data_IF_850855489570
#
_entry.id   IF_850855489570
#
_cell.length_a   1.000
_cell.length_b   1.000
_cell.length_c   1.000
_cell.angle_alpha   90.00
_cell.angle_beta   90.00
_cell.angle_gamma   90.00
#
_symmetry.space_group_name_H-M   'P 1'
#
loop_
_entity.id
_entity.type
_entity.pdbx_description
1 polymer ?
#
# COMPACT_ATOMS: atom_id res chain seq x y z
N UNK A 1 -24.24 12.72 21.18
CA UNK A 1 -23.50 14.09 21.54
C UNK A 1 -23.45 15.45 21.17
N UNK A 2 -24.09 16.60 20.48
CA UNK A 2 -24.03 17.01 19.69
C UNK A 2 -23.74 18.48 20.92
N UNK A 3 -22.56 18.06 21.57
CA UNK A 3 -22.15 19.41 21.85
C UNK A 3 -21.25 20.43 21.01
N UNK A 4 -21.53 20.98 20.52
CA UNK A 4 -21.22 22.46 19.62
C UNK A 4 -20.10 23.31 20.55
N UNK A 5 -18.74 22.35 20.54
CA UNK A 5 -17.43 23.98 20.90
C UNK A 5 -17.11 24.51 19.83
N UNK A 6 -16.55 25.49 20.42
CA UNK A 6 -15.63 26.60 19.79
C UNK A 6 -14.54 26.12 19.22
N UNK A 7 -13.77 26.20 18.24
CA UNK A 7 -12.65 25.96 17.78
C UNK A 7 -12.08 26.97 18.58
N UNK A 8 -10.77 26.03 19.11
CA UNK A 8 -10.11 26.45 20.69
C UNK A 8 -10.15 26.52 21.83
N UNK A 9 -11.52 25.68 21.89
CA UNK A 9 -12.00 25.72 23.16
C UNK A 9 -11.63 24.42 24.26
N UNK A 10 -11.11 24.92 25.55
CA UNK A 10 -10.57 23.56 26.32
C UNK A 10 -11.62 23.28 27.05
N UNK A 11 -11.91 21.56 26.96
CA UNK A 11 -13.10 20.80 27.62
C UNK A 11 -12.76 19.48 28.01
N UNK A 12 -13.11 19.34 29.19
CA UNK A 12 -13.64 18.60 30.16
C UNK A 12 -14.03 17.20 29.49
N UNK A 13 -13.39 15.86 29.47
CA UNK A 13 -14.40 15.11 28.64
C UNK A 13 -13.79 13.94 29.71
N UNK A 14 -14.78 12.73 30.32
CA UNK A 14 -14.62 12.02 31.03
C UNK A 14 -13.76 11.12 30.74
N UNK A 15 -12.71 10.02 31.24
CA UNK A 15 -11.73 9.16 30.42
C UNK A 15 -12.66 7.84 29.62
N UNK A 16 -13.76 7.47 30.14
CA UNK A 16 -14.81 7.11 30.09
C UNK A 16 -15.12 6.89 28.89
N UNK A 17 -15.71 8.00 28.36
CA UNK A 17 -16.47 8.62 27.16
C UNK A 17 -15.36 9.30 25.70
N UNK A 18 -14.15 8.62 26.15
CA UNK A 18 -13.05 8.05 25.15
C UNK A 18 -13.21 6.63 24.87
N UNK A 19 -12.73 6.54 23.19
CA UNK A 19 -12.12 4.99 22.63
C UNK A 19 -11.09 5.26 22.09
N UNK A 20 -9.73 4.66 22.95
CA UNK A 20 -9.04 5.08 21.99
C UNK A 20 -8.35 4.72 20.56
N UNK A 21 -7.73 5.67 20.02
CA UNK A 21 -7.71 5.32 18.80
C UNK A 21 -6.44 4.10 18.57
N UNK A 22 -6.04 3.36 18.08
CA UNK A 22 -5.02 2.86 17.20
C UNK A 22 -3.72 3.90 17.80
N UNK A 23 -2.42 3.60 17.80
CA UNK A 23 -1.78 3.97 17.94
C UNK A 23 -1.08 4.61 16.87
N UNK A 24 -0.66 6.02 16.47
CA UNK A 24 -0.17 6.29 15.24
C UNK A 24 1.25 6.11 15.19
N UNK A 25 1.73 5.22 14.00
CA UNK A 25 3.72 5.20 14.22
C UNK A 25 3.99 5.67 12.69
N UNK A 26 4.30 6.72 12.77
CA UNK A 26 5.21 7.32 11.64
C UNK A 26 6.92 7.56 11.85
N UNK A 27 7.53 7.00 10.45
CA UNK A 27 9.12 6.47 10.57
C UNK A 27 9.54 8.29 9.97
N UNK A 28 10.47 8.59 10.61
CA UNK A 28 11.38 9.74 10.39
C UNK A 28 12.34 9.09 9.32
N UNK A 29 12.90 10.04 8.57
CA UNK A 29 13.85 10.09 7.85
C UNK A 29 15.04 10.63 9.00
N UNK A 30 15.82 9.50 9.51
CA UNK A 30 16.77 9.87 10.36
C UNK A 30 18.01 10.84 10.07
N UNK A 31 18.17 11.83 10.33
CA UNK A 31 19.68 12.71 10.09
C UNK A 31 20.76 11.71 10.96
N UNK A 32 21.86 11.75 10.90
CA UNK A 32 23.05 11.11 11.12
C UNK A 32 23.59 11.06 13.21
N UNK A 33 22.23 11.87 13.97
CA UNK A 33 22.01 11.90 14.73
C UNK A 33 20.89 11.22 15.39
N UNK A 34 21.16 10.15 16.47
CA UNK A 34 20.24 9.99 17.53
C UNK A 34 19.49 11.17 18.61
N UNK A 35 18.91 12.45 18.09
CA UNK A 35 18.20 13.27 18.60
C UNK A 35 16.59 13.06 18.55
N UNK A 36 16.31 13.46 19.92
CA UNK A 36 14.39 13.48 19.88
C UNK A 36 13.79 14.81 19.27
N UNK A 37 13.05 14.65 18.40
CA UNK A 37 12.70 15.55 17.26
C UNK A 37 11.27 16.39 17.87
N UNK A 38 10.83 17.33 18.58
CA UNK A 38 10.16 18.32 18.74
C UNK A 38 8.76 18.71 17.59
N UNK A 39 8.07 17.73 17.45
CA UNK A 39 6.83 17.97 16.63
C UNK A 39 5.28 18.78 17.24
N UNK A 40 5.13 19.39 16.41
CA UNK A 40 3.40 19.82 16.72
C UNK A 40 2.40 18.76 15.82
N UNK A 41 1.78 18.18 16.43
CA UNK A 41 0.08 17.53 15.62
C UNK A 41 -0.39 18.93 14.95
N UNK A 42 -0.52 18.86 13.38
CA UNK A 42 -1.26 19.47 13.21
C UNK A 42 -2.55 18.78 12.42
N UNK A 43 -4.00 19.19 12.75
CA UNK A 43 -4.78 18.47 11.49
C UNK A 43 -5.59 19.47 11.29
N UNK A 44 -5.34 19.09 9.61
CA UNK A 44 -6.35 19.47 8.41
C UNK A 44 -7.29 19.23 8.24
N UNK A 45 -8.64 20.53 7.70
CA UNK A 45 -9.66 19.43 7.14
C UNK A 45 -9.91 19.95 5.78
N UNK A 46 -9.89 18.95 4.58
CA UNK A 46 -9.82 19.34 3.41
C UNK A 46 -11.47 19.54 3.05
N UNK A 47 -11.38 20.39 2.06
CA UNK A 47 -13.00 20.90 1.71
C UNK A 47 -13.65 19.62 1.32
N UNK A 48 -13.34 18.41 0.92
CA UNK A 48 -14.06 17.22 0.88
C UNK A 48 -14.37 16.78 2.02
N UNK A 49 -14.10 17.14 3.41
CA UNK A 49 -14.48 16.80 4.50
C UNK A 49 -13.70 15.27 4.99
N UNK A 50 -12.19 15.50 4.14
CA UNK A 50 -11.23 14.37 4.54
C UNK A 50 -10.59 15.29 5.73
N UNK A 51 -9.71 15.10 7.11
CA UNK A 51 -8.92 14.88 7.64
C UNK A 51 -8.10 14.41 7.54
N UNK A 52 -6.19 15.32 7.40
CA UNK A 52 -5.33 15.03 7.14
C UNK A 52 -4.89 15.48 8.70
N UNK A 53 -3.58 14.80 9.25
CA UNK A 53 -2.98 14.77 9.92
C UNK A 53 -1.50 14.73 9.90
N UNK A 54 -1.16 16.09 10.15
CA UNK A 54 0.83 15.47 10.33
C UNK A 54 1.44 16.32 11.22
N UNK A 55 2.50 15.41 11.77
CA UNK A 55 3.83 16.43 12.38
C UNK A 55 4.48 17.32 12.12
N UNK A 56 4.87 18.39 12.09
CA UNK A 56 4.91 19.79 11.58
C UNK A 56 6.63 19.65 12.79
N UNK A 57 7.98 19.84 12.38
CA UNK A 57 9.41 20.18 13.53
C UNK A 57 8.89 21.58 14.20
N UNK A 58 8.61 21.82 15.48
CA UNK A 58 8.51 22.82 16.20
C UNK A 58 9.71 23.92 16.25
N UNK A 59 11.01 23.10 16.13
CA UNK A 59 12.77 23.54 16.27
C UNK A 59 13.23 22.96 15.11
N UNK A 60 12.97 23.99 13.75
CA UNK A 60 13.63 23.50 12.88
C UNK A 60 15.33 23.91 12.62
N UNK A 61 15.91 23.30 11.83
CA UNK A 61 17.60 23.53 11.71
C UNK A 61 17.15 24.84 10.94
N UNK A 62 16.33 24.65 9.78
CA UNK A 62 16.32 25.68 9.39
C UNK A 62 14.91 26.71 9.33
N UNK A 63 14.46 27.55 9.58
CA UNK A 63 13.13 28.30 10.03
C UNK A 63 12.66 28.33 9.14
N UNK A 64 13.15 28.29 7.59
CA UNK A 64 12.39 28.64 6.49
C UNK A 64 11.70 27.43 5.59
N UNK A 65 12.42 26.06 6.45
CA UNK A 65 11.80 24.96 5.76
C UNK A 65 11.29 23.68 7.04
N UNK A 66 10.11 23.70 7.98
CA UNK A 66 10.27 22.97 8.89
C UNK A 66 10.01 21.56 8.16
N UNK A 67 10.82 20.31 8.85
CA UNK A 67 9.93 19.41 7.78
C UNK A 67 8.28 19.11 8.30
N UNK A 68 7.67 18.72 6.88
CA UNK A 68 6.39 17.82 7.86
C UNK A 68 6.28 16.60 7.62
N UNK A 69 5.58 15.68 8.41
CA UNK A 69 5.66 14.39 8.51
C UNK A 69 3.90 14.14 8.30
N UNK A 70 3.27 13.22 6.98
CA UNK A 70 2.26 13.38 7.07
C UNK A 70 1.97 11.87 8.12
N UNK A 71 0.70 12.01 9.02
CA UNK A 71 0.47 10.80 9.66
C UNK A 71 -0.45 9.63 9.20
N UNK A 72 -0.33 8.03 8.67
CA UNK A 72 -1.17 7.10 7.95
C UNK A 72 -1.45 6.72 9.08
N UNK A 73 -3.31 6.81 9.63
CA UNK A 73 -3.93 6.21 10.21
C UNK A 73 -4.30 4.56 9.75
N UNK A 74 -4.23 3.58 10.59
CA UNK A 74 -4.55 2.36 10.41
C UNK A 74 -6.01 1.89 10.80
N UNK A 75 -6.94 2.30 10.02
CA UNK A 75 -8.12 2.21 10.85
C UNK A 75 -8.43 0.70 11.12
N UNK A 76 -7.87 -0.22 11.19
CA UNK A 76 -8.28 -1.37 11.38
C UNK A 76 -7.05 -2.15 12.69
N UNK A 77 -7.81 -2.07 14.14
CA UNK A 77 -6.65 -2.83 14.76
C UNK A 77 -6.75 -4.35 14.81
N UNK A 78 -5.46 -4.50 14.42
CA UNK A 78 -5.10 -6.11 14.51
C UNK A 78 -4.28 -6.09 15.48
N UNK A 79 -3.91 -6.90 16.44
CA UNK A 79 -3.77 -6.89 17.44
C UNK A 79 -1.89 -6.68 17.58
N UNK A 80 -1.11 -6.15 18.61
CA UNK A 80 -0.36 -5.78 19.44
C UNK A 80 1.22 -6.34 18.87
N UNK A 81 1.61 -5.56 17.68
CA UNK A 81 2.77 -5.66 17.60
C UNK A 81 3.31 -4.53 17.43
N UNK A 82 3.31 -3.43 17.96
CA UNK A 82 3.55 -2.30 18.05
C UNK A 82 5.17 -2.10 18.61
N UNK A 83 6.47 -1.45 17.69
CA UNK A 83 7.68 -1.07 18.23
C UNK A 83 8.80 -2.47 18.63
N UNK A 84 9.49 -2.42 17.03
CA UNK A 84 10.71 -2.50 17.20
C UNK A 84 11.71 -1.54 16.05
N UNK A 85 12.18 -0.64 16.01
CA UNK A 85 13.15 -0.31 15.06
C UNK A 85 14.00 -1.22 14.85
N UNK A 86 13.70 -1.64 13.49
CA UNK A 86 14.22 -2.64 12.52
C UNK A 86 14.98 -2.28 11.18
N UNK A 87 16.12 -1.84 11.62
CA UNK A 87 17.43 -2.82 11.10
C UNK A 87 17.11 -2.06 9.18
N UNK A 88 19.00 -1.55 8.87
CA UNK A 88 19.37 -1.12 7.51
C UNK A 88 18.69 -1.59 6.52
N UNK A 89 18.82 -0.49 5.18
CA UNK A 89 18.08 -0.62 4.05
C UNK A 89 19.07 -1.70 3.54
N UNK A 90 18.56 -3.25 2.97
CA UNK A 90 19.00 -4.29 2.07
C UNK A 90 19.04 -5.54 2.10
N UNK A 91 18.28 -5.70 3.76
CA UNK A 91 17.98 -7.04 4.11
C UNK A 91 16.05 -7.22 3.45
N UNK A 92 16.11 -8.17 2.19
CA UNK A 92 15.20 -9.12 1.98
C UNK A 92 14.46 -9.83 3.35
N UNK A 93 13.30 -8.92 4.27
CA UNK A 93 12.63 -9.25 5.42
C UNK A 93 12.08 -10.46 4.64
N UNK A 94 12.28 -11.54 4.74
CA UNK A 94 11.25 -12.79 4.68
C UNK A 94 10.19 -12.35 5.40
N UNK A 95 8.78 -12.40 4.71
CA UNK A 95 7.55 -12.42 5.68
C UNK A 95 7.66 -13.18 6.45
N UNK A 96 7.19 -12.93 7.53
CA UNK A 96 6.73 -13.92 9.32
C UNK A 96 5.67 -15.12 8.71
N UNK A 97 5.16 -15.03 7.83
CA UNK A 97 3.99 -15.85 7.47
C UNK A 97 5.30 -17.35 7.36
N UNK A 98 5.19 -18.40 7.69
CA UNK A 98 5.58 -19.85 7.13
C UNK A 98 5.14 -20.56 6.52
N UNK A 99 4.22 -19.61 5.30
CA UNK A 99 4.09 -20.94 4.29
C UNK A 99 4.23 -19.95 2.71
N UNK A 100 4.85 -18.61 3.12
CA UNK A 100 5.55 -17.60 2.29
C UNK A 100 5.93 -18.32 0.94
N UNK A 101 7.10 -19.58 1.16
CA UNK A 101 7.70 -20.17 -0.15
C UNK A 101 6.52 -21.15 -0.64
N UNK A 102 5.37 -21.39 -0.17
CA UNK A 102 4.78 -22.13 -0.40
C UNK A 102 3.70 -21.53 -1.55
N UNK A 103 3.28 -20.15 -1.21
CA UNK A 103 2.76 -18.86 -2.20
C UNK A 103 3.73 -18.25 -3.07
N UNK A 104 4.97 -18.18 -2.69
CA UNK A 104 5.99 -17.75 -4.07
C UNK A 104 6.17 -18.69 -5.13
N UNK A 105 6.28 -20.32 -4.74
CA UNK A 105 6.00 -21.32 -6.16
C UNK A 105 5.01 -21.35 -6.33
N UNK A 106 3.83 -21.24 -5.81
CA UNK A 106 2.80 -20.65 -6.44
C UNK A 106 2.16 -19.65 -7.67
N UNK A 107 2.96 -18.42 -7.27
CA UNK A 107 3.16 -17.31 -8.17
C UNK A 107 4.24 -18.06 -9.07
N UNK A 108 5.51 -18.34 -8.95
CA UNK A 108 6.09 -18.65 -9.72
C UNK A 108 5.76 -19.95 -10.74
N UNK A 109 4.85 -20.76 -9.99
CA UNK A 109 4.18 -21.75 -11.09
C UNK A 109 3.37 -21.16 -12.29
N UNK A 110 3.03 -20.02 -11.91
CA UNK A 110 2.05 -19.06 -13.00
C UNK A 110 2.36 -18.58 -13.80
N UNK A 111 3.74 -17.85 -13.03
CA UNK A 111 4.07 -16.31 -13.84
C UNK A 111 5.51 -16.42 -14.18
N UNK A 112 6.40 -17.51 -13.23
CA UNK A 112 7.52 -17.62 -13.75
C UNK A 112 7.94 -17.97 -15.57
N UNK A 113 9.49 -17.92 -15.63
CA UNK A 113 9.90 -18.20 -17.09
C UNK A 113 9.81 -19.40 -17.61
N UNK A 114 9.96 -20.62 -16.53
CA UNK A 114 9.31 -22.18 -16.61
C UNK A 114 7.75 -22.55 -16.80
N UNK A 115 6.79 -21.49 -16.76
CA UNK A 115 5.75 -21.58 -16.32
C UNK A 115 5.15 -21.99 -18.09
N UNK A 116 5.54 -22.61 -19.20
CA UNK A 116 5.20 -23.05 -21.06
C UNK A 116 4.21 -23.64 -20.94
N UNK A 117 3.60 -24.61 -19.87
CA UNK A 117 2.48 -25.47 -19.99
C UNK A 117 1.68 -25.47 -19.09
N UNK A 118 1.15 -23.99 -18.00
CA UNK A 118 0.46 -23.83 -17.35
C UNK A 118 -0.84 -23.84 -18.11
N UNK A 119 -2.17 -24.89 -17.52
CA UNK A 119 -2.92 -24.95 -18.05
C UNK A 119 -4.12 -23.76 -17.48
N UNK A 120 -5.12 -23.21 -18.24
CA UNK A 120 -5.77 -22.00 -18.19
C UNK A 120 -6.31 -22.12 -16.46
N UNK A 121 -6.95 -23.69 -16.24
CA UNK A 121 -7.58 -23.39 -14.94
C UNK A 121 -6.85 -23.30 -13.68
N UNK A 122 -5.42 -23.68 -13.60
CA UNK A 122 -4.17 -23.08 -12.85
C UNK A 122 -4.51 -21.60 -12.53
N UNK A 123 -3.86 -20.82 -13.68
CA UNK A 123 -4.03 -19.53 -13.32
C UNK A 123 -5.09 -18.69 -12.92
N UNK A 124 -6.00 -19.53 -13.31
CA UNK A 124 -7.62 -18.98 -12.40
C UNK A 124 -8.11 -19.26 -10.75
N UNK A 125 -7.24 -20.05 -10.87
CA UNK A 125 -7.39 -21.02 -9.49
C UNK A 125 -6.14 -20.07 -8.31
N UNK A 126 -5.15 -19.75 -8.96
CA UNK A 126 -4.01 -19.20 -8.38
C UNK A 126 -4.38 -18.06 -6.99
N UNK A 127 -5.59 -17.37 -7.01
CA UNK A 127 -5.96 -16.51 -6.11
C UNK A 127 -6.58 -17.12 -4.91
N UNK A 128 -7.39 -18.18 -5.80
CA UNK A 128 -7.97 -19.33 -4.26
C UNK A 128 -6.94 -19.90 -3.94
N UNK A 129 -5.59 -20.47 -4.59
CA UNK A 129 -4.78 -21.18 -3.99
C UNK A 129 -3.76 -20.52 -2.94
N UNK A 130 -3.55 -19.42 -3.21
CA UNK A 130 -3.04 -18.53 -2.20
C UNK A 130 -3.77 -17.90 -0.95
N UNK A 131 -5.01 -18.22 -1.04
CA UNK A 131 -5.94 -17.61 -0.17
C UNK A 131 -5.68 -19.28 0.63
N UNK A 132 -5.88 -20.22 0.20
CA UNK A 132 -5.72 -21.43 0.83
C UNK A 132 -4.37 -21.97 1.78
N UNK A 133 -2.87 -21.17 1.16
CA UNK A 133 -2.12 -21.19 1.74
C UNK A 133 -1.66 -20.48 2.57
N UNK A 134 -2.35 -19.52 2.60
CA UNK A 134 -2.29 -17.75 3.39
C UNK A 134 -3.29 -17.64 4.43
N UNK A 135 -4.52 -18.34 4.33
CA UNK A 135 -5.07 -18.12 5.01
C UNK A 135 -6.23 -16.71 4.55
N UNK A 136 -6.91 -16.43 5.17
CA UNK A 136 -8.06 -15.49 4.72
C UNK A 136 -7.51 -14.19 4.24
N UNK A 137 -7.61 -13.42 3.53
CA UNK A 137 -7.05 -12.54 2.46
C UNK A 137 -7.26 -11.11 3.40
N UNK A 138 -8.17 -11.39 4.16
CA UNK A 138 -8.49 -10.02 5.19
C UNK A 138 -7.06 -9.79 6.19
N UNK A 139 -6.30 -11.16 6.93
CA UNK A 139 -5.54 -11.34 7.45
C UNK A 139 -4.20 -10.74 6.96
N UNK A 140 -4.02 -10.87 5.97
CA UNK A 140 -2.84 -10.64 5.00
C UNK A 140 -2.08 -9.71 5.40
N UNK A 141 -0.85 -9.18 5.93
CA UNK A 141 -0.22 -8.60 6.74
C UNK A 141 0.33 -7.45 5.54
N UNK A 142 0.57 -6.17 5.49
CA UNK A 142 1.17 -5.35 4.95
C UNK A 142 2.38 -5.94 4.27
N UNK A 143 3.63 -5.98 4.94
CA UNK A 143 4.48 -7.30 4.84
C UNK A 143 4.48 -8.25 4.19
N UNK A 144 3.35 -8.89 3.89
CA UNK A 144 3.28 -10.56 3.13
C UNK A 144 2.76 -9.75 2.13
N UNK A 145 2.07 -8.70 1.77
CA UNK A 145 1.22 -8.71 0.35
C UNK A 145 2.83 -7.61 -0.49
N UNK A 146 3.67 -6.93 0.50
CA UNK A 146 4.87 -6.19 -0.55
C UNK A 146 5.72 -7.26 -1.16
N UNK A 147 6.17 -8.57 0.05
CA UNK A 147 6.68 -9.46 -0.06
C UNK A 147 5.86 -10.33 -1.84
N UNK A 148 4.78 -10.62 -1.80
CA UNK A 148 4.30 -11.60 -2.15
C UNK A 148 4.09 -10.29 -4.18
N UNK A 149 3.86 -8.68 -3.87
CA UNK A 149 4.01 -7.92 -4.99
C UNK A 149 5.58 -7.92 -5.50
N UNK A 150 6.67 -8.08 -4.57
CA UNK A 150 8.31 -8.43 -4.72
C UNK A 150 8.37 -9.51 -6.03
N UNK A 151 7.28 -10.55 -5.56
CA UNK A 151 7.70 -12.18 -6.10
C UNK A 151 6.80 -12.17 -7.72
N UNK A 152 6.15 -11.15 -7.68
CA UNK A 152 5.00 -11.13 -9.10
C UNK A 152 5.59 -9.94 -9.86
N UNK A 153 6.17 -8.69 -9.63
CA UNK A 153 6.68 -7.69 -10.28
C UNK A 153 8.07 -8.42 -11.02
N UNK A 154 8.85 -8.78 -11.05
CA UNK A 154 9.51 -9.44 -11.96
C UNK A 154 9.00 -9.76 -13.18
N UNK A 155 8.10 -10.70 -12.82
CA UNK A 155 7.49 -11.73 -13.93
C UNK A 155 6.07 -10.97 -14.52
N UNK A 156 5.92 -9.68 -15.03
CA UNK A 156 5.23 -8.68 -15.29
C UNK A 156 4.86 -8.94 -16.37
N UNK A 157 5.73 -9.55 -17.68
CA UNK A 157 5.83 -9.76 -18.89
C UNK A 157 4.92 -10.82 -19.43
N UNK A 158 4.93 -11.80 -18.32
CA UNK A 158 4.06 -12.82 -17.80
C UNK A 158 2.40 -12.64 -18.49
N UNK A 159 2.02 -11.33 -17.70
CA UNK A 159 0.98 -11.43 -18.39
C UNK A 159 0.48 -11.18 -19.80
N UNK A 160 1.30 -11.57 -20.13
CA UNK A 160 1.09 -10.91 -21.95
C UNK A 160 0.56 -12.59 -22.36
N UNK A 161 0.73 -13.39 -21.87
CA UNK A 161 0.69 -15.11 -22.28
C UNK A 161 -0.62 -15.49 -22.16
N UNK A 162 -1.82 -14.70 -21.79
CA UNK A 162 -3.21 -14.96 -22.53
C UNK A 162 -4.17 -13.84 -21.22
N UNK A 163 -5.24 -13.95 -21.59
CA UNK A 163 -6.16 -12.88 -20.96
C UNK A 163 -6.49 -13.45 -19.57
N UNK A 164 -6.65 -14.81 -18.66
CA UNK A 164 -6.58 -15.05 -17.45
C UNK A 164 -4.95 -14.52 -16.65
N UNK A 165 -3.98 -14.77 -17.49
CA UNK A 165 -2.98 -14.20 -16.96
C UNK A 165 -2.61 -12.46 -16.39
N UNK A 166 -3.58 -11.67 -17.69
CA UNK A 166 -3.37 -10.22 -17.45
C UNK A 166 -4.42 -10.21 -16.11
N UNK A 167 -5.36 -10.77 -16.57
CA UNK A 167 -6.50 -10.26 -15.62
C UNK A 167 -6.12 -10.44 -14.48
N UNK A 168 -5.58 -11.63 -13.42
CA UNK A 168 -4.74 -12.44 -12.58
C UNK A 168 -3.72 -11.63 -12.15
N UNK A 169 -2.81 -11.05 -12.98
CA UNK A 169 -1.51 -10.42 -12.89
C UNK A 169 -2.04 -8.86 -12.07
N UNK A 170 -2.86 -8.00 -12.58
CA UNK A 170 -3.88 -6.73 -12.39
C UNK A 170 -4.45 -7.23 -10.82
N UNK A 171 -5.44 -7.73 -10.96
CA UNK A 171 -5.70 -8.58 -9.50
C UNK A 171 -4.76 -8.53 -8.27
N UNK A 172 -3.80 -9.13 -8.40
CA UNK A 172 -2.92 -9.87 -7.57
C UNK A 172 -1.84 -8.48 -7.34
N UNK A 173 -1.26 -7.81 -8.51
CA UNK A 173 -0.57 -6.53 -8.36
C UNK A 173 -1.27 -5.14 -7.32
N UNK A 174 -2.66 -4.86 -7.75
CA UNK A 174 -3.57 -4.37 -7.29
C UNK A 174 -3.83 -4.57 -5.76
N UNK A 175 -3.98 -5.31 -5.51
CA UNK A 175 -4.17 -6.02 -4.06
C UNK A 175 -2.80 -5.99 -2.95
N UNK A 176 -1.91 -6.52 -3.71
CA UNK A 176 -0.87 -6.44 -2.96
C UNK A 176 0.33 -5.73 -2.34
N UNK A 177 -0.32 -4.47 -3.45
CA UNK A 177 1.23 -3.28 -3.65
C UNK A 177 0.15 -1.69 -2.80
N UNK A 178 -1.20 -2.47 -2.16
CA UNK A 178 -2.41 -1.32 -1.82
C UNK A 178 -1.72 -0.80 -0.28
N UNK A 179 -1.95 0.14 -0.18
CA UNK A 179 -2.45 1.65 -0.85
C UNK A 179 -1.74 2.10 -1.33
N UNK A 180 -0.32 1.78 -2.39
CA UNK A 180 0.78 2.08 -2.69
C UNK A 180 2.00 3.24 -2.04
N UNK A 181 1.45 2.96 -0.60
CA UNK A 181 2.32 3.87 0.07
C UNK A 181 2.34 2.91 1.41
N UNK A 182 3.54 3.96 2.41
CA UNK A 182 3.83 3.24 3.64
C UNK A 182 4.66 2.34 4.62
N UNK A 183 5.21 1.86 3.10
CA UNK A 183 6.65 1.01 3.30
C UNK A 183 7.77 2.06 2.54
N UNK A 184 8.95 1.90 3.41
CA UNK A 184 10.22 2.50 2.70
C UNK A 184 10.40 2.04 1.15
N UNK A 185 9.85 1.14 1.00
CA UNK A 185 10.78 0.35 -0.51
C UNK A 185 9.72 1.06 -1.79
N UNK A 186 7.65 1.40 -1.05
CA UNK A 186 6.73 1.31 -2.05
C UNK A 186 6.87 2.27 -3.09
N UNK A 187 7.56 3.60 -2.99
CA UNK A 187 7.98 4.53 -4.08
C UNK A 187 8.70 3.37 -5.31
N UNK A 188 9.41 2.71 -4.88
CA UNK A 188 10.26 1.77 -5.81
C UNK A 188 9.13 0.76 -6.45
N UNK A 189 8.71 0.16 -5.59
CA UNK A 189 7.43 -0.56 -6.48
C UNK A 189 6.70 -0.16 -7.12
N UNK A 190 6.40 1.38 -6.96
CA UNK A 190 5.29 2.08 -7.59
C UNK A 190 5.51 2.45 -9.11
N UNK A 191 6.77 2.59 -8.93
CA UNK A 191 7.83 3.00 -10.32
C UNK A 191 8.08 2.01 -11.37
N UNK A 192 8.11 0.74 -10.62
CA UNK A 192 8.13 -0.88 -11.49
C UNK A 192 6.42 -0.55 -12.05
N UNK A 193 5.84 -0.66 -11.56
CA UNK A 193 4.25 -0.65 -12.11
C UNK A 193 3.48 0.69 -12.92
N UNK A 194 4.09 1.72 -12.76
CA UNK A 194 4.26 2.92 -13.29
C UNK A 194 3.83 2.91 -14.85
N UNK A 195 5.03 2.28 -15.43
CA UNK A 195 5.09 1.91 -17.09
C UNK A 195 4.05 1.30 -17.54
N UNK A 196 3.43 0.32 -16.57
CA UNK A 196 2.00 -0.36 -17.75
C UNK A 196 0.92 0.35 -17.62
N UNK A 197 0.88 1.84 -17.00
CA UNK A 197 -0.39 2.44 -17.09
C UNK A 197 -0.37 2.66 -18.63
N UNK A 198 0.33 3.28 -19.29
CA UNK A 198 0.58 3.70 -20.91
C UNK A 198 0.86 2.41 -21.68
N UNK A 199 1.18 1.52 -21.46
CA UNK A 199 0.79 -0.17 -22.19
C UNK A 199 -0.78 -0.22 -22.35
N UNK A 200 -1.34 -0.14 -21.24
CA UNK A 200 -2.24 -0.74 -21.00
C UNK A 200 -2.72 -2.07 -21.16
N UNK A 201 -3.70 -2.59 -21.70
CA UNK A 201 -4.14 -3.78 -21.69
C UNK A 201 -3.68 -3.84 -23.17
N UNK A 202 -3.25 -6.12 -23.21
CA UNK A 202 -2.64 -6.55 -24.06
C UNK A 202 -4.25 -7.29 -24.66
N UNK A 203 -5.10 -7.58 -23.99
CA UNK A 203 -6.53 -8.25 -24.32
C UNK A 203 -7.30 -7.25 -24.06
N UNK A 204 -7.28 -6.04 -24.70
CA UNK A 204 -8.25 -5.01 -24.96
C UNK A 204 -9.85 -5.14 -25.05
N UNK A 205 -10.18 -6.26 -26.00
CA UNK A 205 -11.95 -7.03 -25.80
C UNK A 205 -11.88 -7.33 -24.55
N UNK A 206 -11.45 -7.64 -23.51
CA UNK A 206 -11.81 -8.20 -22.23
C UNK A 206 -12.04 -7.23 -21.48
N UNK A 207 -13.36 -7.13 -21.33
CA UNK A 207 -14.52 -6.14 -20.11
C UNK A 207 -13.86 -6.54 -18.57
N UNK A 208 -13.38 -7.83 -18.43
CA UNK A 208 -12.81 -8.27 -16.69
C UNK A 208 -11.49 -8.15 -16.95
N UNK A 209 -10.51 -7.81 -18.06
CA UNK A 209 -9.24 -7.50 -17.81
C UNK A 209 -9.56 -6.05 -17.35
N UNK A 210 -9.98 -4.80 -18.12
CA UNK A 210 -10.07 -3.58 -17.76
C UNK A 210 -10.80 -3.47 -16.41
N UNK A 211 -11.83 -4.16 -15.98
CA UNK A 211 -12.19 -4.17 -14.46
C UNK A 211 -10.84 -4.10 -13.45
N UNK A 212 -10.31 -5.20 -13.68
CA UNK A 212 -9.20 -5.04 -12.88
C UNK A 212 -8.15 -4.44 -13.05
N UNK A 213 -7.99 -4.03 -13.66
CA UNK A 213 -7.14 -2.92 -14.55
C UNK A 213 -7.22 -1.57 -13.41
N UNK A 214 -8.26 -0.92 -13.65
CA UNK A 214 -9.08 0.17 -12.86
C UNK A 214 -8.57 0.04 -11.58
N UNK A 215 -9.22 -1.30 -10.87
CA UNK A 215 -9.39 -1.46 -9.92
C UNK A 215 -8.13 -1.45 -9.19
N UNK A 216 -6.90 -2.25 -10.00
CA UNK A 216 -5.37 -2.06 -9.73
C UNK A 216 -4.87 -1.00 -9.41
N UNK A 217 -5.27 0.26 -10.48
CA UNK A 217 -4.82 1.39 -10.32
C UNK A 217 -5.45 2.25 -9.22
N UNK A 218 -6.63 2.30 -9.44
CA UNK A 218 -7.19 2.79 -7.64
C UNK A 218 -6.79 2.55 -6.09
N UNK A 219 -6.39 1.30 -6.41
CA UNK A 219 -5.71 0.77 -5.02
C UNK A 219 -4.83 1.41 -4.47
N UNK A 220 -3.86 1.56 -5.77
CA UNK A 220 -2.81 2.19 -5.67
C UNK A 220 -2.44 3.66 -5.63
N UNK A 221 -3.22 4.12 -5.97
CA UNK A 221 -3.59 5.88 -6.11
C UNK A 221 -2.58 6.57 -5.14
N UNK A 222 -2.21 6.35 -4.26
CA UNK A 222 -2.16 7.01 -3.05
C UNK A 222 -0.29 7.07 -3.03
N UNK A 223 0.03 5.94 -3.68
CA UNK A 223 1.43 5.95 -3.61
C UNK A 223 2.08 6.39 -5.10
N UNK A 224 1.15 7.08 -6.31
CA UNK A 224 1.33 7.23 -6.89
C UNK A 224 2.06 8.68 -7.47
N UNK A 225 3.04 9.43 -8.00
CA UNK A 225 2.87 10.92 -7.96
C UNK A 225 2.25 11.20 -8.72
N UNK A 226 1.94 12.66 -8.65
CA UNK A 226 0.70 13.80 -9.06
C UNK A 226 0.16 13.83 -10.27
N UNK A 227 1.42 13.52 -11.37
CA UNK A 227 1.44 13.70 -12.29
C UNK A 227 0.69 12.46 -13.19
N UNK A 228 1.35 11.63 -12.65
CA UNK A 228 0.56 10.19 -12.96
C UNK A 228 -0.75 9.87 -12.55
N UNK A 229 -1.02 10.49 -10.99
CA UNK A 229 -2.80 10.53 -10.73
C UNK A 229 -3.38 11.38 -12.04
N UNK A 230 -3.07 12.80 -12.28
CA UNK A 230 -3.56 13.77 -13.00
C UNK A 230 -3.97 12.72 -14.23
N UNK A 231 -2.60 12.56 -14.85
CA UNK A 231 -3.23 11.15 -16.39
C UNK A 231 -3.81 10.49 -16.05
N UNK A 232 -4.15 9.83 -14.83
CA UNK A 232 -4.99 8.54 -14.59
C UNK A 232 -6.52 9.17 -14.34
N UNK A 233 -6.35 10.48 -13.88
CA UNK A 233 -8.19 11.20 -13.75
C UNK A 233 -8.49 11.62 -15.35
N UNK A 234 -7.39 12.08 -15.96
CA UNK A 234 -8.14 12.62 -17.52
C UNK A 234 -8.11 11.69 -18.29
N UNK A 235 -7.98 10.42 -17.87
CA UNK A 235 -8.19 9.31 -18.90
C UNK A 235 -9.84 8.79 -18.20
N UNK A 236 -10.04 8.94 -16.93
CA UNK A 236 -11.23 8.09 -16.51
C UNK A 236 -12.25 8.78 -16.81
N UNK A 237 -12.23 10.32 -16.89
CA UNK A 237 -13.13 11.62 -17.16
C UNK A 237 -12.48 12.66 -17.85
N UNK A 238 -12.83 12.40 -18.92
CA UNK A 238 -12.37 13.27 -20.56
C UNK A 238 -12.85 14.08 -20.70
#
# INVERSE_FOLDING_TARGET
DRATHAPGEIVDVEASALVPLAPVASTFEARESTEDVLVALVGELSPVGTLELACIETEPVDPKQPRRFGLAFQLRAGDDECARPSRRPGASVRPASPRFDEARVAIERVFGKAASDVKEREVKDLWRELTRVLGERQTWSGELCRALFDVLAPQAKARRRSLDHERVFWMLAGYCLRPGYGHPADPGRVRLLSPFFEQGLVFQDETRGWQQFWIAWRRVAGGLAEDLQTHIRDRVDP
#
